data_IF_601227544848
#
_entry.id   IF_601227544848
#
_cell.length_a   1.000
_cell.length_b   1.000
_cell.length_c   1.000
_cell.angle_alpha   90.00
_cell.angle_beta   90.00
_cell.angle_gamma   90.00
#
_symmetry.space_group_name_H-M   'P 1'
#
loop_
_entity.id
_entity.type
_entity.pdbx_description
1 polymer ?
#
# COMPACT_ATOMS: atom_id res chain seq x y z
N UNK A 1 14.00 0.52 -21.67
CA UNK A 1 13.18 1.36 -20.30
C UNK A 1 11.77 0.87 -19.87
N UNK A 2 10.79 1.39 -19.07
CA UNK A 2 9.68 1.25 -18.46
C UNK A 2 8.38 1.70 -18.43
N UNK A 3 7.47 1.41 -18.70
CA UNK A 3 6.29 2.11 -18.62
C UNK A 3 5.66 2.09 -16.60
N UNK A 4 5.80 3.31 -16.16
CA UNK A 4 5.33 3.70 -15.00
C UNK A 4 3.83 4.26 -15.14
N UNK A 5 2.72 3.14 -14.79
CA UNK A 5 1.11 3.35 -14.02
C UNK A 5 1.26 3.99 -13.07
N UNK A 6 0.83 5.00 -12.48
CA UNK A 6 0.13 5.14 -11.27
C UNK A 6 -1.30 5.45 -11.36
N UNK A 7 -2.36 5.42 -10.82
CA UNK A 7 -3.92 5.38 -10.38
C UNK A 7 -4.49 5.49 -9.14
N UNK A 8 -5.37 5.84 -8.73
CA UNK A 8 -6.16 6.38 -7.48
C UNK A 8 -7.07 5.37 -7.39
N UNK A 9 -7.28 4.85 -6.11
CA UNK A 9 -8.30 4.13 -5.89
C UNK A 9 -8.72 4.60 -4.52
N UNK A 10 -10.23 3.79 -3.70
CA UNK A 10 -11.01 4.59 -2.79
C UNK A 10 -9.87 3.88 -1.39
N UNK A 11 -9.89 4.91 -0.25
CA UNK A 11 -9.20 4.78 1.13
C UNK A 11 -9.82 4.88 1.68
N UNK A 12 -9.87 4.06 3.10
CA UNK A 12 -10.45 4.46 4.54
C UNK A 12 -12.04 3.94 4.51
N UNK A 13 -12.79 4.36 5.17
CA UNK A 13 -14.22 4.46 5.23
C UNK A 13 -14.93 4.26 3.80
N UNK A 14 -14.35 4.62 2.76
CA UNK A 14 -15.10 4.35 1.30
C UNK A 14 -14.51 3.22 0.60
N UNK A 15 -13.03 3.43 1.02
CA UNK A 15 -12.75 1.83 0.56
C UNK A 15 -12.63 0.25 1.24
N UNK A 16 -13.41 0.48 2.15
CA UNK A 16 -13.21 -0.95 2.94
C UNK A 16 -13.68 -1.16 3.96
N UNK A 17 -14.67 -0.13 4.64
CA UNK A 17 -16.08 -0.31 5.26
C UNK A 17 -16.49 -1.79 5.22
N UNK A 18 -16.80 -2.73 6.01
CA UNK A 18 -17.18 -3.88 5.63
C UNK A 18 -18.51 -4.44 6.82
N UNK A 19 -19.44 -4.54 6.86
CA UNK A 19 -20.85 -5.17 7.78
C UNK A 19 -20.47 -6.86 7.46
N UNK A 20 -19.50 -7.67 7.06
CA UNK A 20 -19.28 -8.79 7.01
C UNK A 20 -20.97 -9.65 6.20
N UNK A 21 -21.08 -8.81 5.61
CA UNK A 21 -22.28 -9.68 4.75
C UNK A 21 -22.68 -8.77 3.60
N UNK A 22 -23.54 -9.15 2.94
CA UNK A 22 -24.11 -8.65 1.99
C UNK A 22 -24.37 -7.33 1.12
N UNK A 23 -24.64 -6.32 2.48
CA UNK A 23 -24.79 -5.12 3.03
C UNK A 23 -23.78 -4.57 2.88
N UNK A 24 -22.55 -4.37 3.08
CA UNK A 24 -21.68 -3.96 2.51
C UNK A 24 -20.05 -5.14 2.67
N UNK A 25 -20.07 -5.75 1.71
CA UNK A 25 -18.75 -6.50 1.70
C UNK A 25 -16.92 -5.74 1.87
N UNK A 26 -17.38 -4.74 1.02
CA UNK A 26 -16.21 -4.28 1.57
C UNK A 26 -15.08 -4.23 0.52
N UNK A 27 -13.97 -4.11 0.41
CA UNK A 27 -12.51 -4.56 -0.28
C UNK A 27 -12.81 -4.03 -1.36
N UNK A 28 -13.86 -2.27 -1.74
CA UNK A 28 -14.23 -1.49 -2.87
C UNK A 28 -12.72 -0.95 -3.52
N UNK A 29 -11.79 -0.56 -2.56
CA UNK A 29 -10.29 -0.20 -2.64
C UNK A 29 -9.62 -1.35 -3.55
N UNK A 30 -9.62 -2.70 -3.09
CA UNK A 30 -8.87 -3.59 -4.09
C UNK A 30 -9.52 -3.69 -5.36
N UNK A 31 -11.33 -3.85 -5.35
CA UNK A 31 -11.93 -3.68 -6.61
C UNK A 31 -11.23 -2.67 -7.57
N UNK A 32 -11.27 -1.43 -6.85
CA UNK A 32 -10.54 -0.47 -7.86
C UNK A 32 -9.35 -0.59 -8.45
N UNK A 33 -8.13 -1.16 -7.62
CA UNK A 33 -6.85 -1.73 -8.15
C UNK A 33 -7.06 -2.52 -9.02
N UNK A 34 -7.62 -3.55 -8.80
CA UNK A 34 -8.15 -4.63 -9.82
C UNK A 34 -8.53 -4.15 -11.19
N UNK A 35 -9.78 -3.40 -11.05
CA UNK A 35 -10.15 -2.50 -12.69
C UNK A 35 -8.80 -1.40 -12.87
N UNK A 36 -8.09 -1.41 -12.20
CA UNK A 36 -7.09 -0.35 -13.06
C UNK A 36 -6.05 -1.46 -13.21
N UNK A 37 -5.60 -2.26 -12.63
CA UNK A 37 -4.78 -3.58 -13.41
C UNK A 37 -5.42 -4.13 -15.20
N UNK A 38 -6.74 -4.71 -15.02
CA UNK A 38 -7.58 -4.73 -16.46
C UNK A 38 -7.47 -3.75 -16.82
N UNK A 39 -7.78 -2.99 -16.93
CA UNK A 39 -7.44 -1.10 -17.57
C UNK A 39 -6.02 -1.48 -18.14
N UNK A 40 -5.22 -1.82 -17.57
CA UNK A 40 -3.53 -1.83 -17.83
C UNK A 40 -3.44 -3.35 -19.00
N UNK A 41 -3.81 -4.35 -19.05
CA UNK A 41 -3.72 -5.48 -19.45
C UNK A 41 -4.31 -4.66 -21.07
N UNK A 42 -5.92 -4.48 -20.76
CA UNK A 42 -6.66 -3.85 -22.04
C UNK A 42 -5.81 -2.98 -22.90
N UNK A 43 -5.16 -1.52 -21.98
CA UNK A 43 -4.56 -0.19 -23.17
C UNK A 43 -3.25 -0.43 -23.28
N UNK A 44 -2.46 -1.01 -22.10
CA UNK A 44 -0.58 -0.44 -22.23
C UNK A 44 0.14 -1.14 -23.38
N UNK A 45 -0.60 -1.27 -24.69
CA UNK A 45 0.00 -1.74 -25.41
C UNK A 45 -0.04 -0.20 -26.68
N UNK A 46 -1.32 0.33 -26.20
CA UNK A 46 -1.25 1.72 -26.87
C UNK A 46 0.34 2.63 -26.12
N UNK A 47 0.47 2.71 -25.24
CA UNK A 47 1.11 3.39 -24.46
C UNK A 47 2.61 2.62 -24.84
N UNK A 48 2.93 1.91 -25.20
CA UNK A 48 4.40 1.11 -25.61
C UNK A 48 4.64 -0.05 -24.88
N UNK A 49 4.07 -0.21 -23.42
CA UNK A 49 4.14 -1.26 -22.58
C UNK A 49 3.86 -2.94 -23.08
N UNK A 50 4.17 -3.66 -22.33
CA UNK A 50 3.93 -5.05 -22.51
C UNK A 50 2.75 -6.03 -22.04
N UNK A 51 1.58 -5.85 -22.50
CA UNK A 51 0.78 -6.36 -21.59
C UNK A 51 1.00 -7.96 -20.74
N UNK A 52 1.96 -8.56 -21.37
CA UNK A 52 2.16 -10.04 -20.64
C UNK A 52 3.71 -9.93 -19.71
N UNK A 53 3.77 -8.79 -19.22
CA UNK A 53 5.31 -7.98 -18.95
C UNK A 53 4.32 -6.74 -17.83
N UNK A 54 3.81 -7.36 -17.11
CA UNK A 54 3.28 -6.45 -15.90
C UNK A 54 3.61 -6.55 -14.54
N UNK A 55 4.39 -5.78 -14.17
CA UNK A 55 4.81 -5.84 -12.26
C UNK A 55 4.40 -4.88 -11.48
N UNK A 56 3.38 -5.21 -10.26
CA UNK A 56 3.04 -4.16 -9.88
C UNK A 56 3.93 -4.55 -8.43
N UNK A 57 3.52 -2.56 -8.01
CA UNK A 57 4.59 -2.51 -6.85
C UNK A 57 3.53 -1.85 -6.04
N UNK A 58 3.57 -1.73 -4.18
CA UNK A 58 3.31 -0.55 -3.83
C UNK A 58 4.24 -0.61 -2.09
N UNK A 59 4.23 -0.12 -1.75
CA UNK A 59 4.75 0.76 -0.40
C UNK A 59 3.56 0.85 0.95
N UNK A 60 4.22 0.03 2.02
CA UNK A 60 3.21 0.20 3.04
C UNK A 60 2.05 -0.31 2.70
N UNK A 61 0.80 0.28 3.07
CA UNK A 61 -0.86 -0.83 2.47
C UNK A 61 -0.75 -0.60 1.14
N UNK A 62 -0.03 -0.11 0.22
CA UNK A 62 0.29 -0.64 -1.22
C UNK A 62 1.02 -2.10 -1.81
N UNK A 63 1.71 -2.51 -0.10
CA UNK A 63 2.46 -3.30 -0.31
C UNK A 63 1.56 -4.47 0.05
N UNK A 64 0.87 -4.06 1.35
CA UNK A 64 -0.16 -5.12 1.21
C UNK A 64 -0.79 -5.59 0.86
N UNK A 65 -1.89 -4.73 -0.12
CA UNK A 65 -2.22 -4.39 -1.66
C UNK A 65 -1.94 -5.67 -2.60
N UNK A 66 -0.53 -5.52 -2.86
CA UNK A 66 0.27 -6.40 -3.69
C UNK A 66 -0.05 -7.63 -3.18
N UNK A 67 -0.17 -8.17 -2.12
CA UNK A 67 0.26 -9.55 -1.27
C UNK A 67 -1.29 -10.01 -1.82
N UNK A 68 -2.42 -8.80 -1.43
CA UNK A 68 -3.60 -9.34 -1.67
C UNK A 68 -3.88 -10.05 -3.24
N UNK A 69 -3.90 -8.78 -4.08
CA UNK A 69 -3.38 -9.57 -5.49
C UNK A 69 -2.94 -10.45 -5.86
N UNK A 70 -1.91 -10.78 -5.48
CA UNK A 70 -0.84 -12.13 -5.22
C UNK A 70 -2.59 -13.24 -5.08
N UNK A 71 -2.48 -13.54 -3.83
CA UNK A 71 -3.02 -14.22 -3.29
C UNK A 71 -4.75 -14.47 -3.57
N UNK A 72 -5.77 -13.33 -4.74
CA UNK A 72 -6.52 -13.04 -5.16
C UNK A 72 -7.03 -13.73 -6.12
N UNK A 73 -7.30 -14.66 -6.50
CA UNK A 73 -7.78 -15.49 -7.98
C UNK A 73 -8.62 -14.41 -9.27
N UNK A 74 -9.22 -13.57 -8.68
CA UNK A 74 -9.56 -12.75 -9.30
C UNK A 74 -8.76 -11.31 -10.00
N UNK A 75 -7.35 -11.89 -9.64
CA UNK A 75 -6.07 -11.40 -10.39
C UNK A 75 -5.56 -11.94 -11.10
N UNK A 76 -5.71 -12.95 -11.03
CA UNK A 76 -4.98 -14.22 -11.84
C UNK A 76 -4.51 -13.52 -13.27
N UNK A 77 -3.49 -13.60 -13.80
CA UNK A 77 -3.29 -13.47 -15.48
C UNK A 77 -3.21 -11.54 -15.25
N UNK A 78 -3.38 -10.71 -14.41
CA UNK A 78 -3.40 -9.23 -14.65
C UNK A 78 -2.26 -8.88 -14.78
N UNK A 79 -1.12 -9.66 -13.91
CA UNK A 79 0.47 -9.15 -13.72
C UNK A 79 1.19 -10.55 -13.51
N UNK A 80 2.34 -10.18 -13.55
CA UNK A 80 3.17 -11.42 -13.91
C UNK A 80 4.28 -11.21 -12.69
N UNK A 81 4.38 -10.13 -11.50
CA UNK A 81 5.81 -9.79 -10.60
C UNK A 81 4.95 -8.84 -9.92
N UNK A 82 5.66 -8.96 -8.91
CA UNK A 82 5.31 -8.22 -7.72
C UNK A 82 6.57 -8.05 -6.89
N UNK A 83 6.34 -6.62 -6.20
CA UNK A 83 7.20 -5.89 -5.13
C UNK A 83 6.11 -5.07 -4.41
N UNK A 84 6.33 -5.68 -3.17
CA UNK A 84 5.58 -5.29 -1.77
C UNK A 84 7.07 -4.58 -1.08
N UNK A 85 7.08 -3.65 -0.79
CA UNK A 85 7.89 -2.42 0.17
C UNK A 85 7.38 -2.60 1.41
N UNK A 86 8.31 -2.42 2.00
CA UNK A 86 7.70 -2.36 3.94
C UNK A 86 6.38 -2.82 4.26
N UNK A 87 5.80 -4.01 3.72
CA UNK A 87 3.95 -3.90 4.24
C UNK A 87 4.04 -5.41 3.76
N UNK A 88 3.24 -6.20 4.28
CA UNK A 88 2.30 -7.34 3.54
C UNK A 88 1.06 -7.56 4.56
N UNK A 89 -0.28 -8.32 3.77
CA UNK A 89 -1.20 -8.75 4.06
C UNK A 89 -1.37 -9.71 5.10
N UNK A 90 -0.09 -10.02 5.96
CA UNK A 90 0.00 -10.65 7.42
C UNK A 90 0.28 -9.64 8.24
N UNK A 91 0.10 -8.34 7.90
CA UNK A 91 0.38 -7.57 8.67
C UNK A 91 -0.53 -6.90 9.75
N UNK A 92 -0.85 -6.76 11.07
CA UNK A 92 -2.32 -7.21 11.81
C UNK A 92 -3.14 -5.83 11.35
N UNK A 93 -2.23 -4.39 11.18
CA UNK A 93 -2.94 -3.49 10.13
C UNK A 93 -3.18 -3.63 9.15
N UNK A 94 -2.93 -4.50 7.64
CA UNK A 94 -3.55 -5.07 6.89
C UNK A 94 -4.54 -5.78 6.51
N UNK A 95 -5.64 -5.94 8.16
CA UNK A 95 -6.63 -6.91 7.49
C UNK A 95 -7.82 -6.49 9.26
N UNK A 96 -8.67 -5.84 8.55
CA UNK A 96 -10.05 -5.96 9.87
C UNK A 96 -9.84 -7.46 10.51
N UNK A 97 -10.41 -7.38 11.26
CA UNK A 97 -10.74 -8.79 12.26
C UNK A 97 -12.58 -8.66 13.01
N UNK A 98 -12.44 -7.71 12.82
CA UNK A 98 -13.86 -7.12 13.23
C UNK A 98 -14.52 -6.13 12.47
N UNK A 99 -14.70 -6.03 11.01
CA UNK A 99 -15.09 -5.11 10.44
C UNK A 99 -16.77 -4.90 10.66
N UNK A 100 -17.70 -5.41 10.99
CA UNK A 100 -18.84 -5.02 11.51
C UNK A 100 -19.24 -4.48 12.81
N UNK A 101 -17.69 -4.76 13.91
CA UNK A 101 -17.75 -3.89 15.16
C UNK A 101 -17.33 -2.36 14.69
N UNK A 102 -16.27 -2.63 14.19
CA UNK A 102 -16.02 -1.01 13.15
C UNK A 102 -17.20 0.06 12.46
N UNK A 103 -17.15 -0.74 11.95
CA UNK A 103 -19.09 -0.26 11.17
C UNK A 103 -19.94 0.61 11.95
N UNK A 104 -20.12 -0.18 13.06
CA UNK A 104 -21.19 0.02 13.76
C UNK A 104 -20.92 1.05 14.84
N UNK A 105 -19.43 1.45 15.14
CA UNK A 105 -19.19 2.64 15.77
C UNK A 105 -18.63 3.82 14.65
N UNK A 106 -18.59 3.52 13.50
CA UNK A 106 -18.45 4.60 12.35
C UNK A 106 -19.87 5.06 12.57
N UNK A 107 -21.24 4.12 12.51
CA UNK A 107 -22.50 4.74 12.20
C UNK A 107 -22.81 5.41 13.32
N UNK A 108 -22.29 4.86 14.73
CA UNK A 108 -22.48 5.33 15.85
C UNK A 108 -22.20 6.95 15.96
N UNK A 109 -20.84 6.84 15.18
CA UNK A 109 -20.58 8.41 15.57
C UNK A 109 -21.29 9.44 14.69
N UNK A 110 -21.43 8.65 13.52
CA UNK A 110 -22.63 9.67 12.63
C UNK A 110 -23.84 9.77 12.74
N UNK A 111 -24.34 9.21 13.56
CA UNK A 111 -25.92 8.87 14.24
C UNK A 111 -26.69 8.30 12.95
N UNK A 112 -26.10 6.98 12.57
CA UNK A 112 -26.90 5.88 12.17
C UNK A 112 -27.25 5.46 12.68
N UNK A 113 -28.28 4.00 12.33
CA UNK A 113 -28.91 2.54 13.16
C UNK A 113 -28.00 1.77 13.12
N UNK A 114 -27.73 0.88 14.10
CA UNK A 114 -26.73 -0.08 14.39
C UNK A 114 -27.54 -1.24 14.40
N UNK A 115 -28.84 -1.47 14.56
CA UNK A 115 -29.39 -2.79 14.72
C UNK A 115 -29.46 -3.89 13.56
N UNK A 116 -29.84 -3.16 12.21
CA UNK A 116 -29.88 -3.46 10.78
C UNK A 116 -28.50 -3.77 9.98
N UNK A 117 -27.96 -4.24 9.41
CA UNK A 117 -27.02 -4.00 8.22
C UNK A 117 -26.73 -3.26 7.14
N UNK A 118 -28.41 -3.22 6.67
CA UNK A 118 -28.84 -2.69 5.62
C UNK A 118 -29.41 -1.38 6.02
N UNK A 119 -29.70 -0.86 6.89
CA UNK A 119 -30.47 0.46 7.55
C UNK A 119 -29.18 1.26 7.81
N UNK A 120 -28.39 0.42 8.25
CA UNK A 120 -26.75 1.18 8.78
C UNK A 120 -26.14 1.29 7.88
N UNK A 121 -25.84 0.34 6.63
CA UNK A 121 -25.18 1.01 5.11
C UNK A 121 -25.81 2.20 4.29
N UNK A 122 -27.28 2.06 4.52
CA UNK A 122 -28.21 2.81 3.90
C UNK A 122 -28.00 4.28 4.72
N UNK A 123 -27.87 4.56 5.74
CA UNK A 123 -27.93 5.39 6.51
C UNK A 123 -26.32 6.15 6.42
N UNK A 124 -25.39 5.66 5.94
CA UNK A 124 -23.88 5.58 5.80
C UNK A 124 -23.57 6.33 4.60
N UNK A 125 -24.44 5.90 3.41
CA UNK A 125 -23.91 5.95 1.93
C UNK A 125 -24.95 7.42 1.97
N UNK A 126 -25.86 8.24 2.83
CA UNK A 126 -26.42 9.45 2.85
C UNK A 126 -25.94 10.03 3.87
N UNK A 127 -24.89 9.98 4.24
CA UNK A 127 -24.44 11.04 5.50
C UNK A 127 -23.34 11.53 4.81
N UNK A 128 -23.50 13.15 5.04
CA UNK A 128 -21.82 13.89 3.92
C UNK A 128 -20.87 13.14 4.82
N UNK A 129 -19.49 13.49 3.71
CA UNK A 129 -18.80 12.96 3.75
C UNK A 129 -17.62 13.19 4.77
N UNK A 130 -17.69 14.90 4.61
CA UNK A 130 -16.70 15.35 6.01
C UNK A 130 -17.21 14.28 7.15
N UNK A 131 -18.40 14.25 7.26
CA UNK A 131 -18.75 12.93 9.03
C UNK A 131 -17.95 11.81 8.81
N UNK A 132 -18.27 11.24 7.76
CA UNK A 132 -17.18 9.87 7.54
C UNK A 132 -16.04 10.01 7.79
N UNK A 133 -15.37 11.52 7.11
CA UNK A 133 -13.40 11.69 7.69
C UNK A 133 -13.30 11.45 9.28
N UNK A 134 -14.71 12.70 9.64
CA UNK A 134 -14.02 12.37 11.23
C UNK A 134 -14.22 11.03 11.89
N UNK A 135 -15.09 10.25 11.33
CA UNK A 135 -15.37 9.49 12.03
C UNK A 135 -14.12 8.17 11.97
N UNK A 136 -13.40 8.75 10.78
CA UNK A 136 -12.07 7.15 10.58
C UNK A 136 -10.59 7.99 11.28
N UNK A 137 -10.81 9.18 12.46
CA UNK A 137 -9.53 9.27 12.77
C UNK A 137 -9.02 9.18 14.15
N UNK A 138 -9.34 7.44 14.01
CA UNK A 138 -8.80 6.71 15.54
C UNK A 138 -7.81 6.03 15.10
N UNK A 139 -7.09 5.96 13.78
CA UNK A 139 -6.47 4.92 13.26
C UNK A 139 -4.74 5.09 13.90
N UNK A 140 -4.59 3.84 14.70
CA UNK A 140 -2.77 3.36 15.41
C UNK A 140 -1.84 3.59 14.64
N UNK A 141 -1.18 4.63 15.36
CA UNK A 141 0.29 5.06 14.29
C UNK A 141 0.93 2.96 15.21
N UNK A 142 1.91 2.70 13.80
CA UNK A 142 2.78 1.46 14.12
C UNK A 142 3.82 1.48 14.12
N UNK A 143 4.33 1.49 15.15
CA UNK A 143 6.07 1.12 15.27
C UNK A 143 6.71 0.18 13.92
N UNK A 144 8.13 0.42 13.97
CA UNK A 144 8.72 -0.61 12.60
C UNK A 144 8.65 -2.15 13.21
N UNK A 145 8.81 -2.64 14.19
CA UNK A 145 8.48 -3.78 14.35
C UNK A 145 7.62 -4.17 14.00
N UNK A 146 5.98 -3.76 13.50
CA UNK A 146 4.93 -3.95 13.18
C UNK A 146 4.91 -4.60 11.32
N UNK A 147 6.32 -3.93 10.98
CA UNK A 147 6.56 -4.02 9.88
C UNK A 147 7.50 -5.09 9.61
N UNK A 148 8.56 -5.30 9.99
CA UNK A 148 9.66 -6.57 9.97
C UNK A 148 8.92 -8.13 10.30
N UNK A 149 8.21 -8.21 10.89
CA UNK A 149 7.64 -9.17 12.16
C UNK A 149 7.01 -9.87 10.49
N UNK A 150 5.84 -9.14 10.30
CA UNK A 150 4.94 -9.61 9.89
C UNK A 150 5.45 -10.01 7.81
N UNK A 151 7.02 -9.03 7.57
CA UNK A 151 7.29 -9.12 5.96
C UNK A 151 8.07 -11.02 6.24
N UNK A 152 8.54 -11.03 7.73
CA UNK A 152 9.73 -12.25 7.62
C UNK A 152 8.80 -12.90 7.75
N UNK A 153 7.31 -13.27 8.38
CA UNK A 153 6.32 -14.41 8.51
C UNK A 153 6.15 -14.85 7.47
N UNK A 154 5.88 -13.45 6.20
CA UNK A 154 5.24 -13.65 4.82
C UNK A 154 6.68 -14.51 4.01
N UNK A 155 7.61 -14.54 3.98
CA UNK A 155 9.06 -15.42 3.79
C UNK A 155 9.03 -16.49 4.23
N UNK A 156 8.64 -16.30 5.39
CA UNK A 156 8.46 -17.98 5.63
C UNK A 156 7.74 -18.78 4.96
N UNK A 157 6.33 -18.00 4.47
CA UNK A 157 5.19 -18.92 4.03
C UNK A 157 5.67 -19.22 2.65
N UNK A 158 6.11 -17.96 1.69
CA UNK A 158 6.73 -18.20 0.28
C UNK A 158 7.16 -19.16 0.35
N UNK A 159 8.16 -19.25 1.22
CA UNK A 159 9.50 -20.16 0.91
C UNK A 159 9.56 -21.86 1.42
N UNK A 160 8.07 -21.75 1.68
CA UNK A 160 7.38 -23.36 1.66
C UNK A 160 6.69 -23.86 0.51
N UNK A 161 6.31 -22.49 -0.58
CA UNK A 161 5.75 -23.11 -1.76
C UNK A 161 6.81 -23.50 -3.14
N UNK A 162 6.36 -24.67 -3.36
CA UNK A 162 7.15 -25.05 -4.02
C UNK A 162 6.78 -23.97 -5.25
N UNK A 163 7.92 -24.11 -6.46
CA UNK A 163 8.70 -22.75 -7.28
C UNK A 163 8.50 -21.45 -6.80
N UNK A 164 7.97 -21.34 -5.93
CA UNK A 164 7.72 -19.81 -5.38
C UNK A 164 9.28 -19.08 -5.08
N UNK A 165 9.24 -18.17 -5.95
CA UNK A 165 10.93 -17.29 -6.05
C UNK A 165 10.49 -15.82 -5.39
N UNK A 166 10.90 -16.07 -4.06
CA UNK A 166 11.02 -14.76 -3.12
C UNK A 166 12.56 -14.06 -3.21
N UNK A 167 12.82 -12.64 -3.17
CA UNK A 167 13.33 -12.24 -3.22
C UNK A 167 13.26 -10.99 -1.75
N UNK A 168 14.11 -10.87 -0.58
CA UNK A 168 14.08 -9.78 0.65
C UNK A 168 15.08 -9.05 0.48
N UNK A 169 15.47 -7.86 0.15
CA UNK A 169 16.45 -6.38 0.31
C UNK A 169 15.46 -5.81 1.59
N UNK A 170 17.15 -5.31 2.29
CA UNK A 170 16.83 -4.12 3.56
C UNK A 170 17.25 -3.04 2.43
N UNK A 171 16.67 -2.01 2.50
CA UNK A 171 17.08 -0.53 2.62
C UNK A 171 17.15 -0.05 3.75
N UNK A 172 18.88 0.27 3.77
CA UNK A 172 20.00 0.82 4.93
C UNK A 172 20.51 2.43 4.87
N UNK A 173 20.49 2.48 3.77
CA UNK A 173 20.88 3.62 3.61
C UNK A 173 20.00 5.24 3.78
N UNK A 174 20.99 5.91 4.80
CA UNK A 174 20.66 6.99 5.24
C UNK A 174 20.48 8.19 4.46
N UNK A 175 19.91 8.51 3.90
CA UNK A 175 20.65 9.83 2.86
C UNK A 175 20.00 11.71 3.43
N UNK A 176 20.19 12.54 2.77
CA UNK A 176 19.59 13.58 3.22
C UNK A 176 18.24 13.43 2.87
N UNK A 177 17.39 13.29 2.57
CA UNK A 177 16.29 13.09 2.28
C UNK A 177 15.71 11.90 3.19
N UNK A 178 15.07 12.53 4.08
CA UNK A 178 14.21 11.05 4.94
C UNK A 178 12.70 11.94 5.52
N UNK A 179 12.01 10.78 5.44
CA UNK A 179 10.11 10.92 5.11
C UNK A 179 9.85 10.89 7.08
N UNK A 180 10.77 10.49 7.74
CA UNK A 180 10.67 10.65 9.34
C UNK A 180 11.21 12.38 9.55
N UNK A 181 12.37 12.65 9.17
CA UNK A 181 12.53 13.99 9.01
C UNK A 181 11.57 15.06 9.17
N UNK A 182 10.97 14.76 7.77
CA UNK A 182 9.93 15.77 7.55
C UNK A 182 8.28 15.80 8.08
N UNK A 183 8.29 14.38 8.28
CA UNK A 183 6.61 14.29 9.27
C UNK A 183 7.02 14.71 10.60
N UNK A 184 8.12 14.53 11.03
CA UNK A 184 8.11 15.13 12.28
C UNK A 184 8.79 16.81 12.75
N UNK A 185 9.05 17.59 12.09
CA UNK A 185 9.61 18.59 11.95
C UNK A 185 10.71 18.92 12.75
N UNK A 186 11.81 17.60 12.03
CA UNK A 186 12.94 17.69 13.00
C UNK A 186 12.90 17.91 14.49
N UNK A 187 11.81 17.62 15.31
CA UNK A 187 11.68 17.36 16.85
C UNK A 187 12.60 16.04 17.26
N UNK A 188 12.22 15.61 16.46
CA UNK A 188 13.10 14.19 16.46
C UNK A 188 14.79 14.29 16.66
N UNK A 189 15.30 15.48 16.64
CA UNK A 189 16.53 15.63 16.24
C UNK A 189 17.24 15.45 17.79
N UNK A 190 16.79 15.13 18.66
CA UNK A 190 17.82 14.18 20.14
C UNK A 190 17.73 13.19 19.51
N UNK A 191 17.48 12.10 18.71
CA UNK A 191 17.75 10.76 18.68
C UNK A 191 18.79 10.49 16.98
N UNK A 192 19.41 10.06 17.13
CA UNK A 192 20.02 9.65 15.57
C UNK A 192 18.98 8.70 15.28
N UNK A 193 17.68 8.63 14.61
CA UNK A 193 17.15 7.98 13.78
C UNK A 193 17.75 7.08 12.73
N UNK A 194 17.52 6.25 12.86
CA UNK A 194 17.51 5.40 11.12
C UNK A 194 16.99 5.89 10.23
N UNK A 195 16.80 4.34 9.06
CA UNK A 195 16.67 4.95 7.61
C UNK A 195 14.94 4.74 8.14
N UNK A 196 14.25 5.40 7.65
CA UNK A 196 12.66 5.56 7.66
C UNK A 196 12.01 4.65 6.88
N UNK A 197 10.65 4.23 7.37
CA UNK A 197 9.69 3.55 6.22
C UNK A 197 8.91 4.29 4.95
N UNK A 198 9.63 4.39 3.81
CA UNK A 198 9.35 4.51 2.73
C UNK A 198 10.71 5.92 2.34
N UNK A 199 12.06 6.00 2.67
CA UNK A 199 13.02 6.49 2.45
C UNK A 199 13.79 6.37 0.68
N UNK A 200 13.35 5.14 1.06
CA UNK A 200 13.70 4.68 -0.14
C UNK A 200 12.93 5.08 -1.76
N UNK A 201 11.78 5.43 -1.68
CA UNK A 201 10.60 6.14 -2.24
C UNK A 201 11.41 7.78 -2.94
N UNK A 202 12.65 8.08 -2.01
CA UNK A 202 13.31 9.36 -3.31
C UNK A 202 14.07 9.25 -3.83
N UNK A 203 14.50 7.70 -3.62
CA UNK A 203 15.57 7.26 -4.97
C UNK A 203 14.70 6.63 -6.44
N UNK A 204 13.33 6.25 -5.97
CA UNK A 204 12.66 6.15 -7.09
C UNK A 204 11.84 6.60 -8.07
N UNK A 205 11.60 7.71 -7.10
CA UNK A 205 10.32 8.75 -7.59
C UNK A 205 10.85 10.13 -6.73
N UNK A 206 10.53 11.50 -7.92
CA UNK A 206 10.84 12.70 -7.28
C UNK A 206 9.42 13.39 -6.83
N UNK A 207 9.37 12.66 -5.74
CA UNK A 207 8.43 13.21 -3.98
C UNK A 207 8.99 14.37 -3.89
N UNK A 208 7.65 15.78 -4.15
CA UNK A 208 7.80 16.71 -3.97
C UNK A 208 7.42 16.93 -2.81
N UNK A 209 7.89 16.50 -1.37
CA UNK A 209 6.95 16.37 -0.12
C UNK A 209 8.26 17.18 0.50
N UNK A 210 9.36 17.27 -0.02
CA UNK A 210 10.29 17.84 1.02
C UNK A 210 11.23 19.27 0.30
N UNK A 211 11.19 20.08 0.93
CA UNK A 211 11.77 20.94 0.41
C UNK A 211 13.87 21.26 0.03
N UNK A 212 13.93 20.10 0.19
CA UNK A 212 15.81 20.12 0.15
C UNK A 212 15.75 19.07 -0.94
N UNK A 213 16.27 19.83 -1.81
CA UNK A 213 16.62 18.88 -3.80
C UNK A 213 18.16 18.51 -3.38
N UNK A 214 18.72 18.65 -2.85
CA UNK A 214 20.10 18.66 -3.25
C UNK A 214 20.35 17.14 -3.04
N UNK A 215 20.83 16.45 -3.76
CA UNK A 215 21.57 15.21 -3.28
C UNK A 215 22.94 15.01 -3.25
N UNK A 216 23.69 14.53 -2.23
CA UNK A 216 25.10 14.58 -2.56
C UNK A 216 25.38 13.28 -3.78
N UNK A 217 26.59 13.18 -3.92
CA UNK A 217 27.04 12.19 -4.66
C UNK A 217 26.43 10.95 -4.34
N UNK A 218 26.89 10.49 -2.93
CA UNK A 218 26.21 9.14 -2.65
C UNK A 218 24.99 8.56 -3.13
N UNK A 219 24.31 9.89 -2.45
CA UNK A 219 22.79 9.54 -2.38
C UNK A 219 22.18 9.52 -3.82
N UNK A 220 23.46 10.19 -5.06
CA UNK A 220 23.10 10.15 -6.85
C UNK A 220 23.43 8.40 -6.58
N UNK A 221 24.42 7.74 -5.76
CA UNK A 221 25.08 7.11 -6.55
C UNK A 221 23.68 5.71 -5.85
N UNK A 222 23.61 5.85 -4.81
CA UNK A 222 22.27 5.04 -3.97
C UNK A 222 20.89 4.74 -5.05
N UNK A 223 20.49 6.59 -5.54
CA UNK A 223 19.84 6.16 -6.68
C UNK A 223 19.49 5.47 -8.22
N UNK A 224 20.89 5.59 -8.57
CA UNK A 224 20.71 4.86 -9.48
C UNK A 224 21.03 3.01 -9.38
N UNK A 225 21.32 2.63 -8.01
CA UNK A 225 21.22 1.21 -7.61
C UNK A 225 19.87 0.75 -7.51
N UNK A 226 19.32 1.89 -6.98
CA UNK A 226 17.73 1.40 -6.69
C UNK A 226 16.72 1.39 -7.75
N UNK A 227 17.32 2.52 -8.89
CA UNK A 227 16.71 2.48 -10.00
C UNK A 227 17.12 0.99 -10.92
N UNK A 228 18.42 0.80 -10.82
CA UNK A 228 18.42 -0.28 -11.45
C UNK A 228 17.93 -1.68 -11.06
N UNK A 229 18.12 -1.72 -9.89
CA UNK A 229 17.23 -2.82 -8.81
C UNK A 229 16.34 -3.52 -9.45
N UNK A 230 15.43 -1.84 -9.38
CA UNK A 230 13.64 -2.21 -9.46
C UNK A 230 13.87 -2.34 -10.84
N UNK A 231 14.31 -1.38 -11.76
CA UNK A 231 13.87 -1.63 -13.27
C UNK A 231 14.11 -2.74 -13.76
N UNK A 232 15.33 -3.74 -13.29
CA UNK A 232 15.64 -4.57 -13.56
C UNK A 232 15.29 -5.98 -13.02
N UNK A 233 14.44 -5.79 -12.17
CA UNK A 233 13.28 -6.68 -11.81
C UNK A 233 12.10 -6.64 -12.39
N UNK A 234 11.62 -5.48 -12.71
CA UNK A 234 10.67 -5.24 -13.44
C UNK A 234 10.38 -6.05 -14.60
N UNK A 235 11.47 -5.77 -15.36
CA UNK A 235 11.81 -6.39 -16.82
C UNK A 235 12.21 -8.01 -16.67
N UNK A 236 12.98 -8.22 -16.07
CA UNK A 236 13.87 -9.80 -16.37
C UNK A 236 13.34 -10.92 -15.06
N UNK A 237 12.98 -10.27 -13.66
CA UNK A 237 12.64 -11.28 -12.52
C UNK A 237 11.65 -12.36 -12.73
#
# INVERSE_FOLDING_TARGET
DVVVVTFNHRIGILGFLSTDDESASGNWGLWDQKLALEWVRNNIAAFNGDPNLVTIFGQGSGAASVIYHMISPLSQGLFHRAIAQSGSALCEWALERSPLLFARQVAQTVGCPTSSTIDLVNCLRNTHFSALLTAQSNAKMSSDALYTSCIDETLKVYSQIPDAIAYQYLFAYKGRNSLVNVLMDNSMTLFETGVGHGDELFYLFDLKITSQRWFSRKDIQTRERVLTLWTDFAKHG
#
